data_IF_241976256589
#
_entry.id   IF_241976256589
#
_cell.length_a   1.000
_cell.length_b   1.000
_cell.length_c   1.000
_cell.angle_alpha   90.00
_cell.angle_beta   90.00
_cell.angle_gamma   90.00
#
_symmetry.space_group_name_H-M   'P 1'
#
loop_
_entity.id
_entity.type
_entity.pdbx_description
1 polymer ?
#
# COMPACT_ATOMS: atom_id res chain seq x y z
N UNK A 1 7.95 0.44 -15.99
CA UNK A 1 7.25 -1.13 -15.73
C UNK A 1 6.21 -0.62 -15.54
N UNK A 2 4.73 -0.05 -16.12
CA UNK A 2 3.39 0.28 -15.72
C UNK A 2 3.18 -1.17 -15.21
N UNK A 3 3.00 -1.35 -13.50
CA UNK A 3 1.78 -2.08 -13.17
C UNK A 3 0.46 -2.05 -13.02
N UNK A 4 -0.54 -2.40 -14.19
CA UNK A 4 -1.67 -2.30 -13.64
C UNK A 4 -2.23 -3.20 -13.13
N UNK A 5 -1.87 -2.85 -11.90
CA UNK A 5 -2.67 -3.60 -10.90
C UNK A 5 -4.12 -3.48 -10.44
N UNK A 6 -4.71 -4.67 -11.53
CA UNK A 6 -6.03 -5.05 -11.61
C UNK A 6 -6.54 -4.80 -9.88
N UNK A 7 -5.82 -5.49 -8.79
CA UNK A 7 -6.45 -5.14 -7.67
C UNK A 7 -6.30 -3.87 -6.85
N UNK A 8 -5.59 -2.76 -6.89
CA UNK A 8 -5.59 -1.80 -6.75
C UNK A 8 -6.99 -1.05 -7.83
N UNK A 9 -6.60 -1.36 -8.99
CA UNK A 9 -8.12 -1.09 -9.69
C UNK A 9 -9.70 -1.08 -9.35
N UNK A 10 -9.79 -2.10 -8.76
CA UNK A 10 -10.75 -3.05 -8.45
C UNK A 10 -11.04 -2.19 -6.97
N UNK A 11 -10.45 -1.84 -6.25
CA UNK A 11 -10.72 -2.19 -4.80
C UNK A 11 -10.72 -0.03 -4.81
N UNK A 12 -9.85 0.66 -5.63
CA UNK A 12 -10.29 2.02 -6.22
C UNK A 12 -11.69 2.61 -6.72
N UNK A 13 -11.94 1.29 -7.65
CA UNK A 13 -13.72 1.32 -7.89
C UNK A 13 -14.76 0.87 -6.89
N UNK A 14 -14.30 0.39 -5.85
CA UNK A 14 -15.42 0.23 -4.99
C UNK A 14 -15.41 -1.41 -4.67
N UNK A 15 -15.35 -2.06 -6.16
CA UNK A 15 -15.59 -3.50 -6.06
C UNK A 15 -14.81 -4.34 -5.41
N UNK A 16 -15.25 -5.65 -5.02
CA UNK A 16 -14.00 -6.72 -4.92
C UNK A 16 -12.71 -7.22 -5.29
N UNK A 17 -11.43 -6.85 -4.56
CA UNK A 17 -10.71 -7.48 -5.17
C UNK A 17 -10.96 -8.54 -5.94
N UNK A 18 -10.25 -8.96 -6.99
CA UNK A 18 -10.13 -10.86 -7.75
C UNK A 18 -9.48 -11.43 -6.55
N UNK A 19 -10.05 -12.95 -6.81
CA UNK A 19 -9.11 -13.81 -6.00
C UNK A 19 -7.70 -13.88 -7.00
N UNK A 20 -6.15 -13.19 -5.73
CA UNK A 20 -5.34 -13.30 -6.19
C UNK A 20 -3.75 -13.98 -5.19
N UNK A 21 -3.18 -14.74 -5.73
CA UNK A 21 -2.15 -15.19 -4.97
C UNK A 21 -1.80 -14.03 -3.88
N UNK A 22 -1.50 -14.59 -2.57
CA UNK A 22 -1.00 -13.66 -1.58
C UNK A 22 0.48 -13.49 -2.29
N UNK A 23 1.44 -14.55 -2.46
CA UNK A 23 2.49 -14.38 -2.93
C UNK A 23 2.99 -13.53 -4.71
N UNK A 24 1.59 -13.51 -5.00
CA UNK A 24 1.76 -12.49 -6.63
C UNK A 24 1.93 -10.80 -6.13
N UNK A 25 1.28 -10.42 -4.98
CA UNK A 25 0.94 -9.49 -4.16
C UNK A 25 2.26 -8.51 -3.76
N UNK A 26 2.20 -7.16 -4.50
CA UNK A 26 3.35 -5.96 -4.34
C UNK A 26 3.09 -5.48 -3.35
N UNK A 27 4.30 -4.50 -2.32
CA UNK A 27 3.64 -4.16 -0.89
C UNK A 27 2.53 -3.30 -0.87
N UNK A 28 2.32 -2.29 -2.55
CA UNK A 28 1.15 -1.91 -2.18
C UNK A 28 -0.45 -2.54 -2.16
N UNK A 29 -1.08 -3.60 -2.62
CA UNK A 29 -1.67 -4.43 -2.97
C UNK A 29 -1.69 -5.31 -1.66
N UNK A 30 -0.62 -5.91 -1.21
CA UNK A 30 -0.68 -6.30 0.01
C UNK A 30 -0.94 -5.46 1.33
N UNK A 31 -0.23 -4.44 1.48
CA UNK A 31 -1.42 -3.48 2.01
C UNK A 31 -2.54 -3.08 2.28
N UNK A 32 -2.90 -2.53 0.96
CA UNK A 32 -4.28 -2.40 0.72
C UNK A 32 -5.46 -3.64 1.63
N UNK A 33 -4.47 -4.72 1.10
CA UNK A 33 -5.79 -6.33 1.50
C UNK A 33 -5.39 -6.32 2.76
N UNK A 34 -4.31 -6.16 3.82
CA UNK A 34 -4.04 -6.51 4.58
C UNK A 34 -3.44 -7.30 4.94
N UNK A 35 -3.09 -7.92 4.02
CA UNK A 35 -2.01 -8.91 4.13
C UNK A 35 -0.60 -9.19 5.12
N UNK A 36 -0.60 -8.90 6.02
CA UNK A 36 0.33 -8.41 7.03
C UNK A 36 1.70 -9.35 6.89
N UNK A 37 1.83 -10.64 6.70
CA UNK A 37 2.96 -11.51 6.84
C UNK A 37 3.15 -11.01 5.10
N UNK A 38 2.77 -11.47 3.98
CA UNK A 38 3.31 -10.54 2.80
C UNK A 38 4.33 -8.85 2.92
N UNK A 39 3.49 -8.61 3.47
CA UNK A 39 4.71 -6.71 3.64
C UNK A 39 5.85 -7.07 4.54
N UNK A 40 5.70 -7.86 5.25
CA UNK A 40 6.78 -8.49 6.10
C UNK A 40 7.90 -8.61 5.59
N UNK A 41 7.49 -9.50 4.54
CA UNK A 41 8.38 -10.45 3.68
C UNK A 41 9.18 -9.63 2.51
N UNK A 42 8.06 -8.45 2.06
CA UNK A 42 8.22 -7.58 1.40
C UNK A 42 9.56 -6.33 1.38
N UNK A 43 9.14 -6.12 2.87
CA UNK A 43 10.09 -5.40 3.39
C UNK A 43 11.14 -5.21 3.92
N UNK A 44 10.95 -6.83 4.57
CA UNK A 44 12.46 -7.32 5.02
C UNK A 44 13.28 -8.13 3.50
N UNK A 45 13.12 -8.14 2.58
CA UNK A 45 13.89 -8.23 1.65
C UNK A 45 14.16 -7.38 0.90
N UNK A 46 13.22 -5.62 0.78
CA UNK A 46 13.87 -4.29 0.81
C UNK A 46 13.00 -3.29 1.49
N UNK A 47 13.74 -2.85 2.52
CA UNK A 47 13.05 -1.65 3.20
C UNK A 47 13.35 -0.57 2.27
N UNK A 48 13.84 0.02 1.10
CA UNK A 48 13.13 0.79 0.37
C UNK A 48 11.81 1.57 -0.02
N UNK A 49 10.99 -0.36 -0.18
CA UNK A 49 9.88 -0.59 -0.09
C UNK A 49 8.50 0.12 0.33
N UNK A 50 8.99 0.03 1.42
CA UNK A 50 7.93 1.14 2.41
C UNK A 50 7.92 2.52 2.34
N UNK A 51 8.89 3.43 1.30
CA UNK A 51 9.25 4.53 1.16
C UNK A 51 8.43 4.69 -0.58
N UNK A 52 7.92 3.48 -0.86
CA UNK A 52 8.03 3.55 -2.57
C UNK A 52 6.32 4.16 -2.70
N UNK A 53 6.19 4.57 -3.40
CA UNK A 53 4.83 5.22 -3.80
C UNK A 53 4.62 4.37 -5.20
N UNK A 54 2.94 4.02 -5.61
CA UNK A 54 2.06 3.44 -6.65
C UNK A 54 2.31 4.61 -7.66
N UNK A 55 2.06 3.77 -8.74
CA UNK A 55 2.26 4.80 -10.27
C UNK A 55 1.08 5.95 -10.33
N UNK A 56 0.06 6.03 -9.18
CA UNK A 56 -0.64 6.77 -8.99
C UNK A 56 -0.18 7.81 -7.59
N UNK A 57 0.77 7.10 -7.14
CA UNK A 57 1.51 8.43 -6.52
C UNK A 57 1.04 8.12 -4.95
N UNK A 58 0.09 7.08 -4.68
CA UNK A 58 -0.13 6.77 -2.99
C UNK A 58 1.01 5.75 -2.44
N UNK A 59 1.19 6.48 -1.15
CA UNK A 59 2.28 4.78 -0.47
C UNK A 59 1.61 3.94 -0.29
N UNK A 60 2.46 2.80 0.13
CA UNK A 60 1.85 1.82 1.00
C UNK A 60 1.24 1.91 2.42
N UNK A 61 1.55 3.61 3.08
CA UNK A 61 0.57 3.79 4.26
C UNK A 61 -0.60 4.34 3.56
N UNK A 62 -0.55 5.16 2.49
CA UNK A 62 -1.69 5.70 2.67
C UNK A 62 -3.24 4.50 1.99
N UNK A 63 -2.76 3.53 1.44
CA UNK A 63 -3.37 2.19 1.07
C UNK A 63 -4.10 1.52 2.52
N UNK A 64 -2.88 1.47 3.19
CA UNK A 64 -3.32 0.86 5.06
C UNK A 64 -4.71 1.75 5.57
N UNK A 65 -4.39 2.94 5.40
CA UNK A 65 -4.97 3.94 6.12
C UNK A 65 -6.72 4.07 5.56
N UNK A 66 -6.73 3.78 4.07
CA UNK A 66 -7.84 4.38 3.06
C UNK A 66 -8.76 2.71 3.06
N UNK A 67 -8.02 1.49 2.94
CA UNK A 67 -8.89 0.48 2.50
C UNK A 67 -8.65 -0.69 3.62
N UNK A 68 -7.22 -1.09 4.16
CA UNK A 68 -7.36 -1.91 5.21
C UNK A 68 -7.71 -1.63 6.51
N UNK A 69 -6.71 -0.40 7.14
CA UNK A 69 -7.11 -0.01 8.45
C UNK A 69 -5.69 -0.98 9.31
N UNK A 70 -5.34 -1.52 9.36
CA UNK A 70 -4.38 -2.43 9.89
C UNK A 70 -3.27 -1.58 10.36
N UNK A 71 -3.37 -1.41 11.63
CA UNK A 71 -2.17 -0.71 12.58
C UNK A 71 -1.26 -1.48 12.64
N UNK A 72 -1.08 -2.70 12.63
CA UNK A 72 -0.03 -3.52 12.49
C UNK A 72 0.89 -3.28 11.49
N UNK A 73 0.23 -3.40 10.28
CA UNK A 73 0.90 -2.86 8.91
C UNK A 73 1.07 -1.48 8.86
N UNK A 74 0.56 -0.44 9.20
CA UNK A 74 1.12 0.63 9.71
C UNK A 74 2.28 1.09 10.28
N UNK A 75 2.28 0.48 11.53
CA UNK A 75 3.19 0.42 12.02
C UNK A 75 4.25 0.10 12.10
N UNK A 76 4.39 -1.00 11.31
CA UNK A 76 5.74 -1.63 10.49
C UNK A 76 6.38 -0.67 9.15
N UNK A 77 5.26 -0.35 8.36
CA UNK A 77 5.74 0.64 7.43
C UNK A 77 6.62 2.35 8.44
N UNK A 78 5.59 2.70 9.33
CA UNK A 78 6.49 3.98 9.66
C UNK A 78 7.82 3.54 10.75
N UNK A 79 8.04 2.31 11.16
CA UNK A 79 9.46 2.04 12.06
C UNK A 79 10.31 1.32 10.71
N UNK A 80 10.05 1.22 9.83
CA UNK A 80 10.67 1.39 8.37
C UNK A 80 11.10 2.71 8.08
N UNK A 81 10.31 3.76 7.98
CA UNK A 81 10.68 4.84 8.09
C UNK A 81 9.78 5.44 6.61
N UNK A 82 8.64 4.57 6.39
CA UNK A 82 7.40 5.22 5.75
C UNK A 82 7.28 6.41 6.41
N UNK A 83 7.10 7.75 5.35
CA UNK A 83 6.81 8.78 5.52
C UNK A 83 4.98 9.14 6.14
N UNK A 84 4.63 9.67 7.34
CA UNK A 84 3.30 10.17 7.63
C UNK A 84 2.99 10.90 7.16
N UNK A 85 3.47 12.07 6.79
CA UNK A 85 3.21 13.29 6.16
C UNK A 85 3.19 12.80 4.16
N UNK A 86 3.70 12.42 3.79
CA UNK A 86 3.59 12.27 2.40
C UNK A 86 2.37 12.40 1.54
N UNK A 87 2.16 13.31 1.16
CA UNK A 87 1.16 13.94 0.04
C UNK A 87 0.98 12.88 -0.90
N UNK A 88 -0.14 12.22 -1.00
CA UNK A 88 0.13 11.31 -2.16
C UNK A 88 0.35 12.04 -3.85
N UNK A 89 0.94 11.67 -4.40
CA UNK A 89 1.53 12.85 -5.49
C UNK A 89 0.02 12.67 -6.64
N UNK A 90 -0.69 12.99 -6.71
CA UNK A 90 -2.01 13.02 -7.21
C UNK A 90 -2.36 14.03 -7.21
N UNK A 91 -3.89 14.46 -8.23
CA UNK A 91 -4.68 15.47 -8.20
C UNK A 91 -5.57 15.62 -7.12
N UNK A 92 -6.04 14.57 -6.09
CA UNK A 92 -6.51 14.47 -4.95
C UNK A 92 -5.27 15.08 -3.83
N UNK A 93 -4.40 15.42 -3.94
CA UNK A 93 -3.61 15.90 -2.77
C UNK A 93 -4.01 15.44 -1.09
N UNK A 94 -4.29 13.85 -1.52
CA UNK A 94 -4.83 13.67 0.47
C UNK A 94 -3.43 13.41 1.39
N UNK A 95 -3.63 13.85 2.35
CA UNK A 95 -2.35 13.22 3.41
C UNK A 95 -3.08 11.61 4.40
N UNK A 96 -2.68 10.97 4.83
CA UNK A 96 -2.37 9.53 5.01
C UNK A 96 -3.67 9.71 6.60
N UNK A 97 -2.88 10.84 7.09
CA UNK A 97 -4.01 11.26 8.48
C UNK A 97 -4.44 12.94 8.35
N UNK A 98 -5.21 12.50 9.15
CA UNK A 98 -6.02 14.52 9.21
C UNK A 98 -5.97 14.19 11.07
#
# INVERSE_FOLDING_TARGET
MTHDSHVLAALYAGEAPPAVDDASLDVFEAAALGRRGRVEELIAADPSRARAAAVDGFTALHLVAFFSGDAGIARLLLDVGADPSAVANNDMQVTPLN
#
